data_IF_208519345687
#
_entry.id   IF_208519345687
#
_cell.length_a   1.000
_cell.length_b   1.000
_cell.length_c   1.000
_cell.angle_alpha   90.00
_cell.angle_beta   90.00
_cell.angle_gamma   90.00
#
_symmetry.space_group_name_H-M   'P 1'
#
loop_
_entity.id
_entity.type
_entity.pdbx_description
1 polymer ?
#
# COMPACT_ATOMS: atom_id res chain seq x y z
N UNK A 1 28.32 -40.28 3.59
CA UNK A 1 26.75 -39.37 4.34
C UNK A 1 25.88 -40.65 3.37
N UNK A 2 25.05 -41.17 4.76
CA UNK A 2 24.30 -42.04 4.63
C UNK A 2 22.59 -41.23 4.01
N UNK A 3 22.01 -41.73 3.22
CA UNK A 3 20.85 -41.58 2.63
C UNK A 3 19.69 -40.65 3.76
N UNK A 4 19.73 -41.29 4.99
CA UNK A 4 19.10 -40.86 6.28
C UNK A 4 19.60 -39.10 6.15
N UNK A 5 20.92 -38.10 6.53
CA UNK A 5 21.64 -37.34 6.62
C UNK A 5 21.27 -36.00 5.35
N UNK A 6 21.43 -36.96 4.16
CA UNK A 6 20.83 -36.07 3.30
C UNK A 6 19.31 -35.71 2.90
N UNK A 7 18.35 -36.77 3.42
CA UNK A 7 17.04 -36.45 3.49
C UNK A 7 16.58 -35.71 4.69
N UNK A 8 17.14 -35.67 5.58
CA UNK A 8 17.21 -34.22 6.83
C UNK A 8 17.50 -33.51 6.31
N UNK A 9 18.91 -33.03 5.73
CA UNK A 9 19.50 -31.33 4.94
C UNK A 9 18.62 -30.70 3.87
N UNK A 10 17.60 -31.93 2.92
CA UNK A 10 16.98 -31.85 2.58
C UNK A 10 15.62 -30.52 2.90
N UNK A 11 14.90 -31.71 3.94
CA UNK A 11 13.58 -31.03 4.81
C UNK A 11 14.14 -29.66 5.69
N UNK A 12 15.38 -29.78 5.72
CA UNK A 12 15.65 -28.46 6.17
C UNK A 12 15.98 -27.27 5.39
N UNK A 13 16.36 -27.24 4.20
CA UNK A 13 16.15 -26.58 2.57
C UNK A 13 14.56 -26.24 2.56
N UNK A 14 13.28 -27.20 2.45
CA UNK A 14 12.88 -27.59 2.03
C UNK A 14 11.80 -26.18 2.67
N UNK A 15 12.04 -26.32 4.25
CA UNK A 15 11.32 -25.67 5.56
C UNK A 15 11.52 -24.50 4.73
N UNK A 16 12.96 -23.89 4.72
CA UNK A 16 13.13 -22.39 4.73
C UNK A 16 12.55 -21.91 3.21
N UNK A 17 12.70 -23.07 2.10
CA UNK A 17 12.28 -22.78 0.70
C UNK A 17 11.08 -21.78 0.30
N UNK A 18 9.84 -22.43 1.31
CA UNK A 18 8.63 -22.31 0.62
C UNK A 18 7.91 -21.49 1.26
N UNK A 19 8.57 -20.91 2.82
CA UNK A 19 8.05 -20.62 3.92
C UNK A 19 7.94 -18.76 4.07
N UNK A 20 6.41 -18.28 3.96
CA UNK A 20 6.18 -16.70 3.71
C UNK A 20 7.60 -16.29 5.14
N UNK A 21 8.38 -15.17 4.78
CA UNK A 21 9.42 -14.36 5.75
C UNK A 21 8.15 -14.21 7.35
N UNK A 22 8.46 -15.56 7.66
CA UNK A 22 7.70 -14.72 9.28
C UNK A 22 8.28 -15.87 10.25
N UNK A 23 8.17 -15.35 11.25
CA UNK A 23 8.30 -16.34 13.08
C UNK A 23 7.80 -17.61 12.76
N UNK A 24 6.85 -17.89 12.10
CA UNK A 24 5.98 -19.41 12.18
C UNK A 24 7.44 -20.20 11.07
N UNK A 25 8.23 -19.44 10.14
CA UNK A 25 8.96 -20.24 9.53
C UNK A 25 10.22 -20.69 10.59
N UNK A 26 10.60 -19.46 11.06
CA UNK A 26 12.03 -19.79 11.86
C UNK A 26 11.47 -21.31 12.63
N UNK A 27 10.31 -21.04 13.33
CA UNK A 27 9.83 -22.04 14.29
C UNK A 27 9.83 -23.52 13.90
N UNK A 28 9.40 -23.46 12.44
CA UNK A 28 9.03 -24.76 11.97
C UNK A 28 10.61 -24.92 11.73
N UNK A 29 11.74 -24.19 11.27
CA UNK A 29 13.24 -24.62 11.03
C UNK A 29 13.58 -25.35 12.71
N UNK A 30 13.72 -24.56 13.25
CA UNK A 30 14.09 -24.83 14.91
C UNK A 30 13.88 -26.01 15.47
N UNK A 31 12.48 -26.39 15.01
CA UNK A 31 12.33 -27.51 15.79
C UNK A 31 12.34 -28.85 14.73
N UNK A 32 12.41 -28.09 13.63
CA UNK A 32 13.42 -29.41 13.06
C UNK A 32 15.08 -29.62 13.28
N UNK A 33 15.67 -28.94 13.65
CA UNK A 33 16.99 -29.05 13.76
C UNK A 33 17.12 -30.11 14.91
N UNK A 34 15.71 -29.38 16.08
CA UNK A 34 16.26 -30.39 17.58
C UNK A 34 15.34 -31.99 17.39
N UNK A 35 15.13 -32.28 16.33
CA UNK A 35 15.21 -33.70 16.54
C UNK A 35 16.90 -34.33 16.07
N UNK A 36 17.76 -33.42 15.66
CA UNK A 36 19.28 -34.19 15.41
C UNK A 36 20.21 -33.47 16.50
N UNK A 37 19.79 -31.92 17.00
CA UNK A 37 20.68 -31.19 17.90
C UNK A 37 19.82 -30.35 19.04
N UNK A 38 20.31 -31.35 20.20
CA UNK A 38 19.47 -31.26 21.53
C UNK A 38 20.33 -29.86 22.36
N UNK A 39 19.16 -28.89 22.42
CA UNK A 39 19.46 -27.75 23.09
C UNK A 39 17.95 -27.47 23.94
N UNK A 40 17.81 -26.93 24.93
CA UNK A 40 16.97 -26.30 25.93
C UNK A 40 16.87 -25.06 25.54
N UNK A 41 17.58 -23.99 24.92
CA UNK A 41 16.58 -22.93 24.50
C UNK A 41 17.69 -22.29 23.27
N UNK A 42 16.97 -21.36 22.31
CA UNK A 42 17.38 -21.08 21.22
C UNK A 42 16.77 -19.31 21.28
N UNK A 43 17.70 -18.69 20.66
CA UNK A 43 17.42 -17.69 20.15
C UNK A 43 18.01 -17.27 19.15
N UNK A 44 17.62 -16.51 18.29
CA UNK A 44 17.74 -15.76 17.18
C UNK A 44 17.66 -14.01 17.52
N UNK A 45 19.23 -13.44 17.56
CA UNK A 45 19.40 -12.19 17.15
C UNK A 45 19.31 -11.35 15.88
N UNK A 46 18.60 -10.51 15.43
CA UNK A 46 19.16 -9.62 14.46
C UNK A 46 19.57 -8.13 14.87
N UNK A 47 20.62 -7.85 13.72
CA UNK A 47 20.93 -6.18 14.15
C UNK A 47 19.76 -5.53 13.08
N UNK A 48 19.43 -4.12 14.03
CA UNK A 48 18.53 -3.18 13.20
C UNK A 48 19.95 -2.21 12.74
N UNK A 49 19.34 -1.93 11.76
CA UNK A 49 20.27 -1.35 10.52
C UNK A 49 20.08 0.51 11.12
N UNK A 50 19.23 0.48 11.49
CA UNK A 50 19.05 2.29 12.26
C UNK A 50 19.59 2.04 13.39
N UNK A 51 19.59 1.63 14.67
CA UNK A 51 20.55 1.97 15.84
C UNK A 51 21.58 0.96 16.25
N UNK A 52 21.69 -0.16 15.76
CA UNK A 52 22.88 -0.72 15.56
C UNK A 52 22.34 -1.64 16.83
N UNK A 53 21.25 -1.48 17.35
CA UNK A 53 20.70 -2.32 18.50
C UNK A 53 20.41 -4.11 18.43
N UNK A 54 20.27 -4.54 18.81
CA UNK A 54 20.12 -6.51 18.96
C UNK A 54 18.24 -6.49 19.37
N UNK A 55 17.68 -6.88 17.50
CA UNK A 55 16.55 -7.21 18.52
C UNK A 55 16.66 -9.04 18.34
N UNK A 56 15.73 -9.27 19.50
CA UNK A 56 15.07 -10.75 19.43
C UNK A 56 14.28 -11.12 18.49
N UNK A 57 14.63 -11.53 17.15
CA UNK A 57 13.56 -12.31 15.99
C UNK A 57 12.63 -13.48 16.59
N UNK A 58 13.64 -14.01 17.17
CA UNK A 58 12.94 -15.32 17.71
C UNK A 58 13.98 -16.04 19.03
N UNK A 59 13.14 -16.16 20.14
CA UNK A 59 13.58 -17.13 21.14
C UNK A 59 12.53 -18.18 21.68
N UNK A 60 13.16 -18.94 22.20
CA UNK A 60 11.96 -19.89 22.75
C UNK A 60 12.89 -21.30 23.74
N UNK A 61 12.14 -21.41 25.16
CA UNK A 61 12.86 -22.10 25.59
C UNK A 61 12.03 -23.59 25.69
N UNK A 62 12.74 -25.32 25.51
CA UNK A 62 12.12 -25.86 25.21
C UNK A 62 12.48 -27.21 25.77
N UNK A 63 11.90 -27.13 27.36
CA UNK A 63 12.35 -28.06 28.33
C UNK A 63 11.38 -28.20 29.58
N UNK A 64 11.74 -29.35 30.34
CA UNK A 64 10.44 -29.50 31.40
C UNK A 64 9.97 -28.33 32.46
N UNK A 65 10.77 -27.25 32.13
CA UNK A 65 10.34 -25.92 32.81
C UNK A 65 9.79 -25.23 31.86
N UNK A 66 8.24 -24.79 32.37
CA UNK A 66 7.30 -24.49 31.59
C UNK A 66 7.02 -23.21 32.32
N UNK A 67 7.78 -22.32 33.04
CA UNK A 67 7.28 -21.40 33.86
C UNK A 67 8.25 -20.33 32.97
N UNK A 68 6.93 -19.32 32.69
CA UNK A 68 6.68 -17.90 31.95
C UNK A 68 7.11 -16.71 31.89
N UNK A 69 8.39 -16.73 33.03
CA UNK A 69 8.33 -15.35 33.59
C UNK A 69 9.86 -14.61 33.16
N UNK A 70 11.03 -15.39 31.71
CA UNK A 70 12.07 -15.10 31.24
C UNK A 70 12.11 -15.11 30.24
N UNK A 71 11.32 -14.38 29.46
CA UNK A 71 11.31 -13.97 28.43
C UNK A 71 12.06 -12.33 28.07
N UNK A 72 13.15 -12.50 27.19
CA UNK A 72 14.60 -11.57 27.44
C UNK A 72 15.79 -11.35 28.23
N UNK A 73 16.61 -11.57 27.59
CA UNK A 73 17.93 -11.11 27.80
C UNK A 73 18.87 -12.43 28.35
N UNK A 74 18.63 -14.07 28.27
CA UNK A 74 19.58 -14.96 28.70
C UNK A 74 20.80 -15.20 27.65
N UNK A 75 20.48 -15.23 26.46
CA UNK A 75 21.76 -14.62 25.79
C UNK A 75 22.38 -13.13 24.81
N UNK A 76 21.61 -12.07 24.84
CA UNK A 76 21.67 -11.27 24.53
C UNK A 76 23.03 -10.13 24.62
N UNK A 77 23.39 -10.32 25.39
CA UNK A 77 25.33 -10.16 26.06
C UNK A 77 26.16 -10.57 25.46
N UNK A 78 25.87 -12.06 25.33
CA UNK A 78 26.47 -13.31 24.41
C UNK A 78 26.60 -12.86 23.09
N UNK A 79 25.11 -12.94 22.60
CA UNK A 79 25.15 -12.52 21.02
C UNK A 79 26.24 -11.20 20.56
N UNK A 80 25.49 -9.89 21.32
CA UNK A 80 26.62 -8.59 21.09
C UNK A 80 28.06 -8.91 21.19
N UNK A 81 28.60 -9.83 21.80
CA UNK A 81 29.82 -10.93 21.81
C UNK A 81 30.22 -11.28 20.50
N UNK A 82 28.77 -12.44 19.80
CA UNK A 82 29.14 -13.21 18.89
C UNK A 82 29.74 -11.81 17.71
N UNK A 83 28.61 -11.04 17.33
CA UNK A 83 28.29 -9.97 16.68
C UNK A 83 29.99 -9.15 16.41
N UNK A 84 30.35 -8.40 17.72
CA UNK A 84 31.32 -8.04 17.67
C UNK A 84 32.57 -8.64 17.55
N UNK A 85 32.72 -10.02 17.51
CA UNK A 85 33.79 -10.82 17.68
C UNK A 85 33.84 -11.02 15.85
N UNK A 86 32.60 -11.11 15.32
CA UNK A 86 32.29 -12.03 13.72
C UNK A 86 32.60 -13.30 13.73
N UNK A 87 32.76 -14.18 15.16
CA UNK A 87 32.83 -15.55 14.89
C UNK A 87 32.34 -16.38 15.98
N UNK A 88 32.30 -17.83 15.36
CA UNK A 88 31.93 -18.17 16.26
C UNK A 88 32.20 -18.35 18.05
N UNK A 89 31.23 -18.56 18.83
CA UNK A 89 32.07 -18.60 20.31
C UNK A 89 31.28 -19.42 21.16
N UNK A 90 32.12 -19.97 22.23
CA UNK A 90 31.56 -21.43 22.65
C UNK A 90 32.03 -20.87 24.19
N UNK A 91 30.94 -20.88 25.18
CA UNK A 91 31.02 -20.74 26.51
C UNK A 91 30.89 -21.91 27.21
N UNK A 92 31.88 -22.39 28.40
CA UNK A 92 31.24 -23.29 29.50
C UNK A 92 30.92 -22.32 30.35
N UNK A 93 30.18 -23.76 31.00
CA UNK A 93 29.86 -23.33 32.74
C UNK A 93 30.87 -22.74 33.92
N UNK A 94 30.60 -21.86 34.24
CA UNK A 94 31.99 -21.12 35.67
C UNK A 94 32.17 -22.66 36.70
N UNK A 95 33.18 -22.29 36.94
CA UNK A 95 34.00 -24.06 37.85
C UNK A 95 33.94 -23.66 39.24
N UNK A 96 32.92 -22.70 39.27
CA UNK A 96 32.62 -22.44 41.44
C UNK A 96 31.76 -22.00 41.50
N UNK A 97 30.22 -22.34 40.84
CA UNK A 97 28.84 -21.81 41.44
C UNK A 97 28.06 -23.05 41.77
N UNK A 98 27.37 -22.58 43.27
CA UNK A 98 26.67 -23.34 43.80
C UNK A 98 25.71 -24.40 43.09
N UNK A 99 25.86 -25.86 43.29
CA UNK A 99 25.03 -26.98 42.72
C UNK A 99 23.20 -26.62 42.39
N UNK A 100 22.75 -25.57 43.01
CA UNK A 100 21.64 -25.56 42.76
C UNK A 100 20.89 -23.90 41.65
N UNK A 101 22.11 -23.52 41.21
CA UNK A 101 21.43 -22.35 40.70
C UNK A 101 21.98 -22.59 38.78
N UNK A 102 20.98 -23.74 38.18
CA UNK A 102 20.93 -24.02 36.90
C UNK A 102 21.47 -22.91 35.93
N UNK A 103 20.68 -21.77 36.16
CA UNK A 103 20.84 -20.91 35.04
C UNK A 103 22.44 -20.80 35.01
N UNK A 104 23.11 -21.11 35.96
CA UNK A 104 24.82 -20.69 35.70
C UNK A 104 25.53 -21.81 35.36
N UNK A 105 25.14 -22.95 35.25
CA UNK A 105 25.56 -24.51 34.51
C UNK A 105 25.67 -24.33 32.63
N UNK A 106 25.19 -23.16 32.35
CA UNK A 106 24.44 -23.47 30.86
C UNK A 106 25.96 -23.58 30.13
N UNK A 107 25.88 -24.48 29.08
CA UNK A 107 26.96 -24.36 27.77
C UNK A 107 26.35 -23.54 26.39
N UNK A 108 26.84 -22.26 26.74
CA UNK A 108 26.19 -21.45 25.47
C UNK A 108 26.96 -21.60 24.16
N UNK A 109 26.37 -21.84 23.04
CA UNK A 109 27.10 -22.02 21.66
C UNK A 109 26.66 -20.80 20.47
N UNK A 110 27.36 -19.75 20.47
CA UNK A 110 27.28 -18.47 19.90
C UNK A 110 27.70 -19.08 18.06
N UNK A 111 26.81 -18.33 16.83
CA UNK A 111 26.98 -18.33 15.55
C UNK A 111 26.71 -17.19 15.21
N UNK A 112 27.83 -16.40 14.35
CA UNK A 112 27.34 -15.10 13.68
C UNK A 112 26.67 -15.29 12.63
N UNK A 113 25.72 -14.74 12.36
CA UNK A 113 24.65 -14.88 11.43
C UNK A 113 24.83 -13.96 10.42
N UNK A 114 25.73 -14.58 9.01
CA UNK A 114 25.88 -13.28 7.82
C UNK A 114 27.06 -14.31 6.69
N UNK A 115 27.11 -14.26 5.80
CA UNK A 115 27.53 -15.44 4.70
C UNK A 115 29.13 -14.75 4.01
N UNK A 116 28.84 -13.35 3.27
CA UNK A 116 29.95 -12.77 3.17
C UNK A 116 29.55 -10.93 3.18
N UNK A 117 29.91 -11.04 4.61
CA UNK A 117 29.42 -9.06 4.57
C UNK A 117 29.97 -9.23 6.09
N UNK A 118 29.46 -7.77 6.98
CA UNK A 118 28.95 -7.70 8.20
C UNK A 118 28.09 -8.56 8.49
N UNK A 119 28.22 -9.28 10.01
CA UNK A 119 27.79 -10.01 10.66
C UNK A 119 26.30 -8.76 11.10
N UNK A 120 25.15 -9.93 10.72
CA UNK A 120 23.92 -8.89 10.89
C UNK A 120 23.44 -9.63 11.75
N UNK A 121 23.69 -10.37 12.89
CA UNK A 121 22.83 -11.35 13.51
C UNK A 121 23.85 -12.53 14.57
N UNK A 122 23.30 -13.09 15.58
CA UNK A 122 23.59 -14.04 15.98
C UNK A 122 22.67 -15.43 16.26
N UNK A 123 22.98 -16.06 16.44
CA UNK A 123 22.13 -17.23 16.71
C UNK A 123 22.74 -18.42 17.60
N UNK A 124 22.30 -18.16 19.50
CA UNK A 124 22.34 -18.81 20.17
C UNK A 124 21.51 -19.76 20.56
N UNK A 125 22.32 -21.12 21.10
CA UNK A 125 21.94 -22.31 21.53
C UNK A 125 22.49 -22.87 23.21
N UNK A 126 21.32 -22.90 24.23
CA UNK A 126 21.94 -23.30 25.41
C UNK A 126 21.49 -24.16 25.95
N UNK A 127 22.40 -24.97 26.64
CA UNK A 127 21.75 -26.50 26.56
C UNK A 127 22.92 -26.61 28.42
N UNK A 128 21.26 -26.72 29.44
CA UNK A 128 21.93 -26.90 31.05
C UNK A 128 22.26 -28.36 31.27
N UNK A 129 23.15 -28.38 32.13
CA UNK A 129 23.80 -29.94 33.06
C UNK A 129 24.18 -31.04 31.47
N UNK A 130 24.41 -30.73 30.56
CA UNK A 130 24.81 -32.12 30.10
C UNK A 130 26.27 -31.69 29.09
N UNK A 131 26.64 -32.80 28.75
CA UNK A 131 28.04 -32.70 28.24
C UNK A 131 28.26 -31.50 27.33
N UNK A 132 29.42 -31.04 27.00
CA UNK A 132 30.39 -29.90 26.15
C UNK A 132 29.79 -30.01 24.81
N UNK A 133 29.79 -28.77 23.85
CA UNK A 133 29.28 -29.11 22.35
C UNK A 133 30.56 -29.82 22.11
N UNK A 134 30.30 -31.17 21.09
CA UNK A 134 31.64 -31.57 20.48
C UNK A 134 31.79 -30.88 19.07
N UNK A 135 31.99 -31.48 18.72
CA UNK A 135 33.02 -30.85 16.89
C UNK A 135 31.45 -31.15 15.79
N UNK A 136 31.26 -32.51 15.64
CA UNK A 136 30.13 -32.66 15.11
C UNK A 136 28.80 -31.92 15.24
N UNK A 137 28.48 -31.56 16.68
CA UNK A 137 27.45 -29.98 16.78
C UNK A 137 27.68 -28.77 16.55
N UNK A 138 28.99 -28.48 17.01
CA UNK A 138 29.30 -27.19 16.41
C UNK A 138 29.54 -27.13 14.42
N UNK A 139 29.57 -28.04 13.61
CA UNK A 139 29.65 -28.24 12.53
C UNK A 139 28.11 -28.31 11.63
N UNK A 140 26.88 -28.70 12.86
CA UNK A 140 25.90 -29.14 12.33
C UNK A 140 25.23 -27.51 12.87
N UNK A 141 25.07 -27.05 14.01
CA UNK A 141 24.98 -25.82 14.51
C UNK A 141 25.52 -24.51 13.29
N UNK A 142 26.78 -24.39 12.51
CA UNK A 142 27.00 -23.80 11.71
C UNK A 142 26.67 -23.82 10.27
N UNK A 143 26.17 -24.62 9.78
CA UNK A 143 25.42 -25.51 8.75
C UNK A 143 24.01 -24.58 9.21
N UNK A 144 23.35 -24.98 10.03
CA UNK A 144 21.98 -24.45 10.48
C UNK A 144 22.03 -22.47 10.58
N UNK A 145 23.38 -22.19 11.07
CA UNK A 145 23.39 -21.05 11.08
C UNK A 145 23.81 -20.22 9.54
N UNK A 146 24.02 -20.61 8.85
CA UNK A 146 24.66 -20.27 7.56
C UNK A 146 23.55 -20.67 6.88
N UNK A 147 22.55 -21.42 6.86
CA UNK A 147 21.03 -20.84 6.34
C UNK A 147 20.26 -20.74 6.81
N UNK A 148 20.13 -20.25 8.18
CA UNK A 148 19.28 -19.00 8.49
C UNK A 148 20.07 -17.84 7.95
N UNK A 149 21.13 -17.62 8.17
CA UNK A 149 21.77 -16.59 7.09
C UNK A 149 21.36 -16.04 5.85
N UNK A 150 21.14 -17.43 4.83
CA UNK A 150 20.80 -17.40 3.92
C UNK A 150 19.10 -17.27 3.76
N UNK A 151 18.51 -17.13 4.92
CA UNK A 151 17.32 -17.02 4.59
C UNK A 151 16.42 -15.77 5.54
N UNK A 152 17.12 -15.32 5.57
CA UNK A 152 17.17 -13.77 6.17
C UNK A 152 17.75 -12.55 5.34
N UNK A 153 18.86 -13.24 4.53
CA UNK A 153 19.35 -12.11 3.30
C UNK A 153 18.05 -12.32 2.45
N UNK A 154 17.42 -13.84 1.83
CA UNK A 154 16.79 -13.74 0.74
C UNK A 154 15.63 -12.75 1.26
N UNK A 155 14.82 -13.00 2.93
CA UNK A 155 13.87 -12.00 3.09
C UNK A 155 13.84 -10.86 2.88
N UNK A 156 14.90 -10.11 3.19
CA UNK A 156 15.47 -8.78 3.45
C UNK A 156 15.33 -8.38 1.14
N UNK A 157 16.42 -9.25 0.76
CA UNK A 157 16.34 -8.81 -0.92
C UNK A 157 14.70 -8.50 -1.04
N UNK A 158 13.65 -9.91 -0.76
CA UNK A 158 12.99 -9.88 -1.53
C UNK A 158 11.65 -8.92 -1.25
N UNK A 159 12.06 -7.79 0.08
CA UNK A 159 11.46 -6.93 0.85
C UNK A 159 11.91 -5.83 -0.23
N UNK A 160 13.14 -5.62 -0.23
CA UNK A 160 13.52 -4.13 -0.65
C UNK A 160 13.60 -4.31 -2.55
N UNK A 161 13.12 -5.14 -3.04
CA UNK A 161 12.80 -5.99 -4.31
C UNK A 161 11.48 -4.77 -4.45
N UNK A 162 10.84 -5.84 -3.56
CA UNK A 162 9.08 -5.10 -3.85
C UNK A 162 8.71 -3.85 -3.42
N UNK A 163 9.89 -2.77 -2.84
CA UNK A 163 9.41 -1.82 -2.55
C UNK A 163 10.11 -1.00 -3.41
N UNK A 164 11.41 -1.18 -4.18
CA UNK A 164 11.86 -0.73 -5.23
C UNK A 164 11.02 -0.85 -6.42
N UNK A 165 9.90 -2.01 -6.93
CA UNK A 165 9.25 -2.29 -7.33
C UNK A 165 8.33 -1.66 -7.58
N UNK A 166 7.79 -1.14 -6.13
CA UNK A 166 6.66 0.09 -5.98
C UNK A 166 7.07 1.38 -6.10
N UNK A 167 8.08 1.48 -5.86
CA UNK A 167 8.83 3.18 -6.25
C UNK A 167 8.90 2.98 -7.73
N UNK A 168 9.45 2.07 -8.77
CA UNK A 168 9.46 2.61 -9.87
C UNK A 168 8.42 2.58 -10.51
N UNK A 169 7.28 2.19 -10.12
CA UNK A 169 5.80 1.84 -10.44
C UNK A 169 5.33 3.34 -10.32
N UNK A 170 5.81 4.62 -9.16
CA UNK A 170 4.97 5.60 -8.51
C UNK A 170 6.00 6.15 -9.77
N UNK A 171 7.20 6.66 -10.21
CA UNK A 171 7.98 7.25 -10.72
C UNK A 171 7.53 6.89 -12.57
N UNK A 172 7.40 5.83 -12.68
CA UNK A 172 6.64 5.50 -13.82
C UNK A 172 5.39 6.51 -14.11
N UNK A 173 4.23 6.21 -13.46
CA UNK A 173 3.02 6.65 -13.38
C UNK A 173 3.53 8.53 -13.60
N UNK A 174 4.12 8.66 -12.99
CA UNK A 174 4.50 10.77 -12.47
C UNK A 174 5.32 10.38 -14.07
N UNK A 175 6.05 9.91 -14.49
CA UNK A 175 6.80 10.42 -15.81
C UNK A 175 5.49 10.39 -17.15
N UNK A 176 4.46 9.53 -17.13
CA UNK A 176 3.42 9.24 -17.78
C UNK A 176 2.51 10.45 -17.74
N UNK A 177 2.61 10.41 -16.49
CA UNK A 177 1.59 12.90 -16.18
C UNK A 177 2.05 13.25 -16.68
N UNK A 178 3.80 13.61 -15.81
CA UNK A 178 3.78 14.88 -17.20
C UNK A 178 3.75 14.92 -18.73
N UNK A 179 3.90 13.70 -19.07
CA UNK A 179 4.19 13.51 -20.72
C UNK A 179 1.87 13.69 -21.13
N UNK A 180 1.30 13.15 -20.49
CA UNK A 180 -0.17 13.62 -20.61
C UNK A 180 -0.43 14.89 -20.74
N UNK A 181 0.00 15.35 -18.98
CA UNK A 181 -0.69 16.95 -18.96
C UNK A 181 0.29 17.82 -19.85
N UNK A 182 1.10 17.84 -19.96
CA UNK A 182 1.84 18.83 -21.17
C UNK A 182 1.03 18.45 -22.55
N UNK A 183 0.35 17.24 -22.96
CA UNK A 183 -0.44 17.29 -24.32
C UNK A 183 -2.10 17.97 -23.98
N UNK A 184 -2.79 17.49 -22.61
CA UNK A 184 -3.80 18.04 -22.24
C UNK A 184 -3.84 19.47 -22.24
N UNK A 185 -2.37 20.47 -21.50
CA UNK A 185 -2.75 21.53 -21.56
C UNK A 185 -2.12 22.35 -23.04
N UNK A 186 -1.42 21.64 -24.16
CA UNK A 186 -1.08 22.17 -25.14
C UNK A 186 -2.30 21.78 -25.84
N UNK A 187 -3.11 21.59 -25.94
CA UNK A 187 -4.45 21.37 -26.93
C UNK A 187 -5.08 22.58 -26.80
N UNK A 188 -5.64 22.98 -25.74
CA UNK A 188 -6.41 24.17 -25.60
C UNK A 188 -5.55 25.40 -25.20
N UNK A 189 -4.53 25.70 -25.13
CA UNK A 189 -3.71 26.81 -25.83
C UNK A 189 -3.39 26.84 -26.91
N UNK A 190 -3.45 26.02 -27.84
CA UNK A 190 -3.27 25.48 -28.99
C UNK A 190 -4.49 26.31 -30.06
N UNK A 191 -6.16 25.86 -29.46
CA UNK A 191 -6.66 26.44 -30.09
C UNK A 191 -7.05 28.20 -29.75
N UNK A 192 -6.47 28.52 -28.30
CA UNK A 192 -6.96 29.77 -28.00
C UNK A 192 -5.69 30.65 -28.42
N UNK A 193 -4.63 30.15 -29.04
CA UNK A 193 -3.32 30.69 -30.10
C UNK A 193 -3.71 31.21 -31.32
N UNK A 194 -4.82 29.81 -31.74
CA UNK A 194 -5.09 29.77 -33.25
C UNK A 194 -6.40 30.68 -33.48
N UNK A 195 -7.20 30.36 -32.96
CA UNK A 195 -8.42 31.47 -32.67
C UNK A 195 -8.33 32.73 -32.73
N UNK A 196 -7.37 32.92 -31.16
CA UNK A 196 -6.73 34.42 -31.23
C UNK A 196 -6.22 35.64 -32.60
N UNK A 197 -5.22 34.65 -32.99
CA UNK A 197 -4.48 35.13 -33.77
C UNK A 197 -5.42 35.19 -35.55
N UNK A 198 -6.47 34.16 -35.75
CA UNK A 198 -6.91 34.23 -36.64
C UNK A 198 -7.86 35.23 -36.56
N UNK A 199 -8.46 36.15 -35.45
CA UNK A 199 -9.05 37.14 -35.09
C UNK A 199 -8.47 38.32 -35.59
N UNK A 200 -7.22 38.79 -35.36
CA UNK A 200 -6.05 39.85 -35.30
C UNK A 200 -5.95 39.72 -36.43
N UNK A 201 -6.09 38.91 -37.86
CA UNK A 201 -5.17 39.26 -38.67
C UNK A 201 -6.15 40.49 -39.41
N UNK A 202 -5.52 41.30 -40.07
CA UNK A 202 -5.66 42.34 -40.91
C UNK A 202 -6.56 41.62 -42.38
N UNK A 203 -5.92 41.10 -42.97
CA UNK A 203 -6.24 40.07 -44.53
C UNK A 203 -7.50 39.88 -44.45
N UNK A 204 -8.40 39.40 -43.65
CA UNK A 204 -9.44 38.83 -43.57
C UNK A 204 -10.45 39.84 -42.49
N UNK A 205 -11.61 39.48 -43.43
CA UNK A 205 -12.67 39.83 -42.74
C UNK A 205 -13.73 39.10 -42.23
N UNK A 206 -13.89 39.09 -41.00
CA UNK A 206 -14.91 37.49 -40.19
C UNK A 206 -16.49 38.81 -40.10
N UNK A 207 -17.56 37.55 -40.39
CA UNK A 207 -19.24 38.47 -40.24
C UNK A 207 -19.13 38.24 -38.52
N UNK A 208 -19.81 39.18 -37.86
CA UNK A 208 -20.28 38.97 -36.37
C UNK A 208 -20.67 37.58 -35.90
N UNK A 209 -20.91 36.75 -36.99
CA UNK A 209 -21.64 35.25 -35.98
C UNK A 209 -20.42 34.25 -35.95
N UNK A 210 -19.18 34.16 -37.20
CA UNK A 210 -17.86 33.52 -36.99
C UNK A 210 -16.77 34.25 -36.02
N UNK A 211 -17.35 35.34 -35.75
CA UNK A 211 -16.21 36.28 -34.57
C UNK A 211 -17.06 35.95 -33.29
N UNK A 212 -17.78 35.62 -32.54
CA UNK A 212 -18.83 35.44 -31.67
C UNK A 212 -18.32 33.79 -31.83
N UNK A 213 -18.51 32.84 -32.36
CA UNK A 213 -17.90 31.61 -32.47
C UNK A 213 -16.62 31.47 -31.89
N UNK A 214 -15.68 31.97 -32.41
CA UNK A 214 -14.32 31.91 -32.35
C UNK A 214 -14.36 32.20 -30.76
N UNK A 215 -14.72 33.61 -30.26
CA UNK A 215 -14.42 34.21 -29.36
C UNK A 215 -15.17 32.70 -28.11
N UNK A 216 -16.26 32.26 -28.52
CA UNK A 216 -16.88 31.54 -27.32
C UNK A 216 -15.87 30.27 -27.51
N UNK A 217 -15.11 29.60 -28.22
CA UNK A 217 -13.98 28.46 -28.36
C UNK A 217 -12.81 29.12 -27.60
N UNK A 218 -12.45 30.40 -27.71
CA UNK A 218 -11.50 30.76 -26.45
C UNK A 218 -11.98 30.81 -24.90
N UNK A 219 -12.90 31.36 -25.00
CA UNK A 219 -13.48 31.42 -23.30
C UNK A 219 -13.40 29.95 -23.11
N UNK A 220 -14.22 29.45 -23.48
CA UNK A 220 -14.60 27.81 -23.33
C UNK A 220 -13.29 27.04 -23.23
N UNK A 221 -11.91 26.66 -24.18
CA UNK A 221 -11.05 26.59 -23.73
C UNK A 221 -9.94 27.13 -22.69
N UNK A 222 -10.27 28.18 -22.22
CA UNK A 222 -9.38 29.08 -20.95
C UNK A 222 -10.39 28.16 -20.15
N UNK A 223 -11.19 28.26 -19.81
CA UNK A 223 -12.11 27.44 -18.89
C UNK A 223 -12.15 25.85 -18.46
N UNK A 224 -11.51 24.88 -19.71
CA UNK A 224 -11.00 23.85 -19.72
C UNK A 224 -9.49 24.07 -19.07
N UNK A 225 -8.83 24.84 -19.51
CA UNK A 225 -7.33 25.18 -19.14
C UNK A 225 -7.16 25.12 -17.52
N UNK A 226 -8.15 26.42 -16.97
CA UNK A 226 -8.29 26.49 -16.04
C UNK A 226 -8.45 25.53 -14.72
N UNK A 227 -9.70 24.86 -15.48
CA UNK A 227 -10.03 23.57 -14.66
C UNK A 227 -9.00 22.49 -14.07
N UNK A 228 -7.87 22.05 -15.37
CA UNK A 228 -7.04 21.23 -15.74
C UNK A 228 -5.93 21.88 -14.74
N UNK A 229 -5.26 22.77 -14.70
CA UNK A 229 -4.24 23.63 -13.71
C UNK A 229 -5.18 23.15 -11.91
N UNK A 230 -5.98 23.93 -11.96
CA UNK A 230 -6.63 23.61 -10.47
C UNK A 230 -6.61 22.41 -9.76
N UNK A 231 -7.02 21.37 -11.06
CA UNK A 231 -6.77 19.42 -10.34
C UNK A 231 -5.66 19.57 -10.58
N UNK A 232 -4.75 20.36 -11.22
CA UNK A 232 -3.23 19.93 -10.87
C UNK A 232 -2.71 20.24 -9.26
N UNK A 233 -3.15 21.35 -9.02
CA UNK A 233 -2.79 21.93 -8.08
C UNK A 233 -3.18 21.55 -6.48
N UNK A 234 -4.75 21.05 -6.73
CA UNK A 234 -5.09 20.44 -6.02
C UNK A 234 -4.77 19.17 -5.50
N UNK A 235 -4.42 18.00 -6.61
CA UNK A 235 -3.87 16.96 -6.46
C UNK A 235 -2.43 16.89 -5.50
N UNK A 236 -1.46 18.12 -5.62
CA UNK A 236 -0.53 18.17 -4.71
C UNK A 236 -0.91 18.57 -3.39
N UNK A 237 -1.96 19.73 -2.88
CA UNK A 237 -1.98 19.98 -2.09
C UNK A 237 -2.72 18.48 -1.19
N UNK A 238 -3.99 17.95 -1.65
CA UNK A 238 -3.74 16.66 -1.05
C UNK A 238 -2.78 15.72 -1.16
N UNK A 239 -1.68 15.10 -1.21
CA UNK A 239 -0.36 14.89 -1.15
C UNK A 239 0.03 15.43 -0.22
N UNK A 240 0.26 17.00 -0.02
CA UNK A 240 1.00 17.41 1.34
C UNK A 240 -0.13 17.00 2.40
N UNK A 241 -1.42 16.82 2.72
CA UNK A 241 -2.08 16.72 3.76
C UNK A 241 -2.10 17.74 4.40
N UNK A 242 -2.55 18.50 3.15
CA UNK A 242 -2.92 20.36 3.71
C UNK A 242 -4.07 20.84 3.14
N UNK A 243 -4.87 20.12 3.04
CA UNK A 243 -6.22 20.84 2.28
C UNK A 243 -6.98 21.25 4.12
N UNK A 244 -7.31 22.02 3.61
CA UNK A 244 -8.73 22.68 4.68
C UNK A 244 -9.80 22.19 4.24
N UNK A 245 -10.10 21.15 5.27
CA UNK A 245 -11.61 20.64 5.67
C UNK A 245 -12.93 21.24 6.52
N UNK A 246 -13.73 21.83 6.30
CA UNK A 246 -14.75 22.26 6.84
C UNK A 246 -15.86 21.80 6.91
N UNK A 247 -15.86 20.65 8.05
CA UNK A 247 -16.79 19.62 8.37
C UNK A 247 -18.15 20.61 8.95
N UNK A 248 -19.30 20.29 8.85
CA UNK A 248 -20.28 20.63 9.25
C UNK A 248 -21.60 19.38 9.02
N UNK A 249 -22.64 19.67 9.80
CA UNK A 249 -23.76 18.68 9.59
C UNK A 249 -24.78 19.24 8.56
N UNK A 250 -24.31 17.62 7.49
CA UNK A 250 -24.55 18.05 5.99
C UNK A 250 -25.77 16.97 5.75
N UNK A 251 -26.31 16.79 4.95
CA UNK A 251 -27.73 16.23 4.20
C UNK A 251 -27.12 15.98 3.14
N UNK A 252 -26.70 14.19 2.31
CA UNK A 252 -25.92 13.89 1.59
C UNK A 252 -26.91 13.81 0.17
N UNK A 253 -28.48 13.95 0.69
CA UNK A 253 -29.44 13.64 -0.09
C UNK A 253 -29.59 15.41 -1.01
N UNK A 254 -29.81 16.33 0.26
CA UNK A 254 -29.52 17.36 -0.73
C UNK A 254 -28.54 18.07 -1.50
N UNK A 255 -26.96 17.77 -1.23
CA UNK A 255 -25.87 17.46 -1.80
C UNK A 255 -26.17 17.18 -3.60
N UNK A 256 -26.05 15.90 -2.99
CA UNK A 256 -26.97 15.35 -4.21
C UNK A 256 -27.86 15.58 -5.35
N UNK A 257 -29.02 15.96 -5.03
CA UNK A 257 -29.81 17.17 -5.44
C UNK A 257 -29.22 17.97 -6.23
N UNK A 258 -28.57 18.88 -5.49
CA UNK A 258 -27.77 20.08 -6.14
C UNK A 258 -27.30 19.79 -7.13
N UNK A 259 -26.25 18.63 -6.92
CA UNK A 259 -25.19 18.69 -7.95
C UNK A 259 -26.02 18.09 -9.09
N UNK A 260 -26.46 16.93 -9.24
CA UNK A 260 -27.85 16.41 -10.13
C UNK A 260 -28.19 17.22 -11.18
N UNK A 261 -29.14 18.58 -10.44
CA UNK A 261 -29.64 20.04 -11.06
C UNK A 261 -28.72 20.73 -11.55
N UNK A 262 -27.71 20.89 -11.04
CA UNK A 262 -26.42 21.35 -11.68
C UNK A 262 -26.42 20.92 -13.17
N UNK A 263 -25.86 19.69 -13.37
CA UNK A 263 -24.92 18.66 -14.38
C UNK A 263 -26.45 18.23 -15.58
N UNK A 264 -27.62 17.96 -14.95
CA UNK A 264 -28.87 18.15 -16.36
C UNK A 264 -29.18 19.56 -16.65
N UNK A 265 -28.84 21.06 -15.96
CA UNK A 265 -28.44 21.89 -16.57
C UNK A 265 -27.86 22.27 -17.78
N UNK A 266 -25.84 21.41 -17.56
CA UNK A 266 -25.33 21.53 -18.84
C UNK A 266 -25.82 20.28 -19.70
N UNK A 267 -26.05 19.73 -19.35
CA UNK A 267 -26.28 18.06 -20.25
C UNK A 267 -27.88 18.03 -20.33
N UNK A 268 -28.59 18.55 -21.06
CA UNK A 268 -30.26 18.35 -20.98
C UNK A 268 -30.72 17.39 -21.50
N UNK A 269 -29.64 16.37 -22.38
CA UNK A 269 -30.07 14.95 -22.26
C UNK A 269 -29.99 13.88 -21.50
N UNK A 270 -29.04 14.42 -20.47
CA UNK A 270 -28.52 12.75 -19.66
C UNK A 270 -29.81 12.67 -18.61
N UNK A 271 -30.18 11.21 -18.87
CA UNK A 271 -31.18 10.22 -18.32
C UNK A 271 -30.19 10.04 -16.86
N UNK A 272 -31.34 10.59 -15.24
CA UNK A 272 -30.77 10.54 -14.36
C UNK A 272 -31.72 9.97 -13.40
N UNK A 273 -31.31 8.85 -12.87
CA UNK A 273 -32.25 8.32 -11.97
C UNK A 273 -31.93 8.58 -10.84
N UNK A 274 -33.12 8.81 -9.43
CA UNK A 274 -32.36 8.91 -8.19
C UNK A 274 -33.09 8.20 -7.06
N UNK A 275 -32.55 7.56 -6.51
CA UNK A 275 -33.38 6.59 -5.49
C UNK A 275 -32.92 6.73 -4.14
N UNK A 276 -33.35 7.83 -3.29
CA UNK A 276 -32.10 8.51 -2.22
C UNK A 276 -33.16 8.40 -1.14
N UNK A 277 -33.21 7.47 -0.25
CA UNK A 277 -34.06 6.85 0.97
C UNK A 277 -33.54 8.07 2.12
N UNK A 278 -34.70 8.24 2.82
CA UNK A 278 -34.27 8.96 4.13
C UNK A 278 -33.02 8.37 4.85
N UNK A 279 -31.72 9.63 4.93
CA UNK A 279 -31.14 9.46 5.87
C UNK A 279 -30.88 10.51 6.91
N UNK A 280 -29.91 10.16 8.15
CA UNK A 280 -29.56 11.11 9.07
C UNK A 280 -28.26 12.18 8.35
N UNK A 281 -28.55 13.21 9.18
CA UNK A 281 -27.30 14.21 8.26
C UNK A 281 -25.62 13.49 9.06
N UNK A 282 -24.45 13.53 8.17
CA UNK A 282 -22.99 13.05 8.23
C UNK A 282 -22.70 14.21 8.63
N UNK A 283 -21.16 14.29 9.87
CA UNK A 283 -20.38 15.60 9.36
C UNK A 283 -19.98 15.79 8.38
N UNK A 284 -19.92 16.89 7.54
CA UNK A 284 -19.13 16.59 6.33
C UNK A 284 -18.25 17.75 5.58
N UNK A 285 -17.58 18.20 4.51
CA UNK A 285 -17.55 19.39 3.89
C UNK A 285 -18.80 19.34 2.55
N UNK A 286 -19.62 19.79 2.28
CA UNK A 286 -20.32 19.75 1.45
C UNK A 286 -19.93 20.04 -0.34
N UNK A 287 -19.09 21.34 0.14
CA UNK A 287 -18.10 21.68 -0.98
C UNK A 287 -17.41 20.66 -2.01
N UNK A 288 -16.83 20.12 -1.05
CA UNK A 288 -15.65 18.52 -1.08
C UNK A 288 -16.58 17.38 -2.11
N UNK A 289 -17.60 17.16 -1.09
CA UNK A 289 -18.40 16.16 -1.52
C UNK A 289 -18.72 16.49 -2.68
N UNK A 290 -19.54 17.54 -2.61
CA UNK A 290 -20.01 17.66 -4.34
C UNK A 290 -19.64 17.69 -5.41
N UNK A 291 -18.19 17.91 -5.14
CA UNK A 291 -16.71 17.90 -5.99
C UNK A 291 -16.58 16.04 -6.19
N UNK A 292 -16.70 15.47 -5.09
CA UNK A 292 -16.92 13.97 -5.45
C UNK A 292 -17.67 13.94 -6.56
N UNK A 293 -18.81 13.93 -6.04
CA UNK A 293 -20.06 13.49 -7.07
C UNK A 293 -20.19 14.25 -8.60
N UNK A 294 -19.78 15.36 -8.31
CA UNK A 294 -19.09 16.17 -10.16
C UNK A 294 -18.19 15.26 -10.66
N UNK A 295 -17.33 15.06 -10.25
CA UNK A 295 -16.26 13.57 -10.98
C UNK A 295 -16.86 13.13 -11.22
N UNK A 296 -17.60 12.08 -10.50
CA UNK A 296 -18.49 10.41 -11.04
C UNK A 296 -19.33 11.38 -12.03
N UNK A 297 -20.19 11.98 -12.07
CA UNK A 297 -20.88 12.48 -13.43
C UNK A 297 -20.04 12.59 -14.87
N UNK A 298 -19.09 13.29 -14.33
CA UNK A 298 -18.29 13.99 -15.81
C UNK A 298 -17.11 12.42 -15.96
N UNK A 299 -17.01 11.47 -15.46
CA UNK A 299 -16.53 10.31 -15.63
C UNK A 299 -17.89 9.34 -16.43
N UNK A 300 -19.17 9.30 -15.92
CA UNK A 300 -20.00 8.54 -16.18
C UNK A 300 -20.44 9.15 -17.45
N UNK A 301 -20.73 10.50 -18.08
CA UNK A 301 -21.01 11.31 -19.55
C UNK A 301 -19.71 10.61 -20.19
N UNK A 302 -18.90 11.26 -20.03
CA UNK A 302 -17.07 11.11 -21.16
C UNK A 302 -17.30 9.68 -21.36
N UNK A 303 -17.19 8.32 -19.93
CA UNK A 303 -17.25 7.00 -20.60
C UNK A 303 -18.26 6.12 -20.92
N UNK A 304 -19.39 6.23 -20.22
CA UNK A 304 -20.57 6.06 -21.14
C UNK A 304 -21.51 7.16 -21.89
N UNK A 305 -21.48 7.37 -22.37
CA UNK A 305 -21.91 9.15 -23.69
C UNK A 305 -23.62 8.44 -23.74
N UNK A 306 -24.31 8.85 -23.42
CA UNK A 306 -25.78 8.53 -23.48
C UNK A 306 -26.06 7.44 -22.55
N UNK A 307 -25.67 6.88 -22.05
CA UNK A 307 -26.11 5.68 -20.81
C UNK A 307 -26.56 6.64 -19.62
N UNK A 308 -28.03 6.33 -19.14
CA UNK A 308 -28.59 6.60 -18.62
C UNK A 308 -27.95 6.04 -16.90
N UNK A 309 -28.08 7.09 -16.09
CA UNK A 309 -26.95 7.09 -14.59
C UNK A 309 -28.02 7.15 -13.47
N UNK A 310 -27.66 5.68 -12.72
CA UNK A 310 -28.74 5.47 -11.32
C UNK A 310 -27.95 5.79 -10.21
N UNK A 311 -28.26 6.27 -9.64
CA UNK A 311 -28.09 7.15 -8.12
C UNK A 311 -28.89 6.60 -6.98
N UNK A 312 -28.18 6.00 -6.05
CA UNK A 312 -28.93 5.32 -4.86
C UNK A 312 -28.44 5.59 -3.43
N UNK A 313 -28.99 6.19 -2.24
CA UNK A 313 -28.13 6.59 -1.18
C UNK A 313 -28.83 5.66 -0.02
N UNK A 314 -28.43 4.64 0.34
CA UNK A 314 -28.91 3.59 1.38
C UNK A 314 -27.74 3.99 2.65
N UNK A 315 -28.84 3.79 3.85
CA UNK A 315 -28.48 3.40 5.28
C UNK A 315 -27.69 2.04 5.37
N UNK A 316 -26.87 1.99 5.66
CA UNK A 316 -26.81 0.23 6.18
C UNK A 316 -25.61 0.20 7.41
N UNK A 317 -26.54 0.12 8.66
CA UNK A 317 -25.80 -0.13 9.81
C UNK A 317 -25.01 1.45 10.05
N UNK A 318 -24.09 1.69 10.49
CA UNK A 318 -23.49 3.07 11.14
C UNK A 318 -23.21 4.03 9.98
N UNK A 319 -23.38 3.29 8.52
CA UNK A 319 -22.77 4.21 7.54
C UNK A 319 -23.99 4.69 6.28
N UNK A 320 -23.47 5.44 5.59
CA UNK A 320 -24.16 5.72 4.06
C UNK A 320 -23.92 5.39 3.11
N UNK A 321 -24.62 4.48 2.40
CA UNK A 321 -24.02 4.15 1.15
C UNK A 321 -24.61 5.00 -0.18
N UNK A 322 -23.76 5.76 -0.78
CA UNK A 322 -23.80 5.98 -1.94
C UNK A 322 -23.75 4.90 -3.19
N UNK A 323 -24.08 4.42 -4.23
CA UNK A 323 -23.86 4.46 -5.48
C UNK A 323 -24.32 4.76 -6.70
N UNK A 324 -22.93 5.21 -7.82
CA UNK A 324 -23.60 5.82 -8.84
C UNK A 324 -23.17 4.51 -9.64
N UNK A 325 -24.47 4.26 -10.58
CA UNK A 325 -24.41 3.00 -11.68
C UNK A 325 -24.05 3.96 -13.16
N UNK A 326 -23.55 3.35 -14.11
CA UNK A 326 -23.63 3.76 -15.30
C UNK A 326 -23.70 2.01 -15.99
N UNK A 327 -23.88 2.47 -17.40
CA UNK A 327 -24.15 0.81 -18.24
C UNK A 327 -23.31 1.32 -19.50
N UNK A 328 -21.92 1.79 -19.42
CA UNK A 328 -21.07 2.25 -20.12
C UNK A 328 -20.34 0.86 -20.20
N UNK A 329 -18.99 1.08 -21.42
CA UNK A 329 -18.44 0.05 -21.52
C UNK A 329 -17.68 -1.12 -20.34
N UNK A 330 -17.70 -0.39 -18.93
CA UNK A 330 -16.83 -0.67 -17.96
C UNK A 330 -15.41 -0.82 -17.70
N UNK A 331 -15.09 -1.35 -16.71
CA UNK A 331 -13.55 -1.43 -16.46
C UNK A 331 -12.89 -2.75 -16.87
N UNK A 332 -12.01 -2.77 -17.32
CA UNK A 332 -11.20 -4.42 -16.99
C UNK A 332 -10.66 -4.26 -15.62
N UNK A 333 -10.78 -6.07 -15.34
CA UNK A 333 -10.57 -6.80 -14.03
C UNK A 333 -9.27 -5.88 -13.29
N UNK A 334 -8.29 -6.22 -14.16
CA UNK A 334 -6.81 -5.92 -14.14
C UNK A 334 -6.52 -4.13 -13.37
N UNK A 335 -7.61 -3.21 -14.23
CA UNK A 335 -7.61 -2.00 -13.76
C UNK A 335 -8.20 -1.00 -12.59
N UNK A 336 -9.36 -2.52 -12.37
CA UNK A 336 -10.06 -1.79 -10.91
C UNK A 336 -9.51 -1.11 -10.05
N UNK A 337 -8.07 -2.38 -9.39
CA UNK A 337 -7.13 -1.80 -8.34
C UNK A 337 -6.54 -0.70 -8.27
N UNK A 338 -6.60 -0.23 -9.71
CA UNK A 338 -5.51 1.00 -10.40
C UNK A 338 -6.19 2.65 -10.31
N UNK A 339 -7.55 2.30 -10.50
CA UNK A 339 -8.75 3.44 -11.29
C UNK A 339 -8.10 4.92 -10.03
N UNK A 340 -8.02 4.32 -8.72
CA UNK A 340 -7.63 5.63 -7.96
C UNK A 340 -6.65 5.97 -7.31
N UNK A 341 -5.84 5.24 -7.75
CA UNK A 341 -4.00 5.46 -7.91
C UNK A 341 -4.00 7.01 -8.79
N UNK A 342 -3.31 7.87 -8.02
CA UNK A 342 -3.04 9.04 -9.36
C UNK A 342 -1.84 8.07 -10.57
N UNK A 343 -2.53 9.50 -11.42
CA UNK A 343 -2.45 9.39 -12.77
C UNK A 343 -2.68 8.15 -13.21
N UNK A 344 -2.80 7.27 -12.57
CA UNK A 344 -3.51 6.12 -13.66
C UNK A 344 -4.88 6.19 -14.59
N UNK A 345 -4.31 6.17 -15.61
CA UNK A 345 -5.70 5.60 -16.90
C UNK A 345 -5.43 4.57 -17.55
N UNK A 346 -6.62 3.83 -17.81
CA UNK A 346 -6.92 2.41 -18.40
C UNK A 346 -5.99 2.32 -19.94
N UNK A 347 -4.88 1.97 -20.44
CA UNK A 347 -4.62 1.94 -21.61
C UNK A 347 -5.27 1.45 -23.00
N UNK A 348 -5.64 2.02 -23.78
CA UNK A 348 -6.24 1.71 -24.73
C UNK A 348 -7.60 2.88 -25.08
N UNK A 349 -8.04 3.61 -24.34
CA UNK A 349 -8.71 4.72 -24.63
C UNK A 349 -8.17 5.82 -25.46
N UNK A 350 -7.36 5.90 -26.14
CA UNK A 350 -6.17 6.43 -27.06
C UNK A 350 -7.64 7.98 -27.81
N UNK A 351 -9.18 8.22 -27.16
CA UNK A 351 -9.78 8.77 -27.71
C UNK A 351 -10.25 9.78 -26.52
N UNK A 352 -10.01 9.60 -24.92
CA UNK A 352 -10.68 10.05 -24.28
C UNK A 352 -9.78 10.68 -23.02
N UNK A 353 -9.58 12.27 -23.73
CA UNK A 353 -8.83 12.85 -22.76
C UNK A 353 -9.13 13.26 -21.34
N UNK A 354 -7.65 13.47 -20.80
CA UNK A 354 -8.06 13.18 -19.07
C UNK A 354 -6.54 13.31 -18.27
N UNK A 355 -6.44 13.31 -16.73
CA UNK A 355 -5.31 14.03 -16.12
C UNK A 355 -5.17 12.59 -15.20
N UNK A 356 -6.25 11.66 -15.48
CA UNK A 356 -5.90 10.79 -14.07
C UNK A 356 -6.00 11.03 -12.81
N UNK A 357 -6.55 12.46 -12.80
CA UNK A 357 -6.59 12.49 -11.15
C UNK A 357 -7.73 12.83 -10.04
N UNK A 358 -8.83 12.65 -11.42
CA UNK A 358 -10.23 12.73 -10.93
C UNK A 358 -10.81 11.66 -9.64
N UNK A 359 -10.37 10.51 -10.34
CA UNK A 359 -10.85 9.50 -8.92
C UNK A 359 -9.80 9.30 -7.76
N UNK A 360 -8.36 9.92 -8.15
CA UNK A 360 -7.47 10.33 -7.16
C UNK A 360 -8.03 11.25 -6.04
N UNK A 361 -8.72 12.28 -6.80
CA UNK A 361 -9.12 13.33 -5.21
C UNK A 361 -10.29 12.96 -5.08
N UNK A 362 -11.17 11.72 -5.71
CA UNK A 362 -12.50 11.64 -5.05
C UNK A 362 -11.89 10.51 -4.08
N UNK A 363 -11.24 10.01 -3.68
CA UNK A 363 -10.20 8.41 -3.02
C UNK A 363 -9.75 9.55 -2.00
N UNK A 364 -8.88 10.58 -2.18
CA UNK A 364 -8.48 11.69 -0.61
C UNK A 364 -9.68 12.24 -0.28
N UNK A 365 -10.57 12.85 -0.77
CA UNK A 365 -11.75 13.37 0.21
C UNK A 365 -12.21 12.05 0.95
N UNK A 366 -13.12 11.05 0.33
CA UNK A 366 -13.37 10.36 1.28
C UNK A 366 -13.22 9.80 1.97
N UNK A 367 -11.81 9.54 1.99
CA UNK A 367 -10.12 8.79 2.95
C UNK A 367 -10.43 10.59 3.85
N UNK A 368 -10.75 11.66 3.98
CA UNK A 368 -10.98 12.42 4.95
C UNK A 368 -11.76 12.77 5.72
N UNK A 369 -12.82 12.25 4.36
CA UNK A 369 -13.87 12.02 5.37
C UNK A 369 -14.57 10.77 6.43
N UNK A 370 -12.87 10.01 6.17
CA UNK A 370 -13.30 8.64 6.65
C UNK A 370 -13.91 7.86 6.25
N UNK A 371 -14.45 7.56 5.18
CA UNK A 371 -15.25 6.72 4.55
C UNK A 371 -14.17 6.03 3.21
N UNK A 372 -14.98 5.43 2.67
CA UNK A 372 -13.97 4.54 1.48
C UNK A 372 -15.01 4.42 -0.14
N UNK A 373 -14.04 4.24 -0.62
CA UNK A 373 -14.73 4.55 -1.78
C UNK A 373 -13.94 3.63 -2.78
N UNK A 374 -14.70 2.47 -3.70
CA UNK A 374 -14.45 1.52 -4.07
C UNK A 374 -15.43 1.66 -6.05
N UNK A 375 -15.18 0.57 -6.77
CA UNK A 375 -15.86 0.34 -7.98
C UNK A 375 -16.13 -1.14 -8.45
N UNK A 376 -17.36 -1.17 -8.76
CA UNK A 376 -17.41 -2.74 -8.93
C UNK A 376 -18.03 -2.69 -10.85
N UNK A 377 -17.02 -2.99 -11.40
CA UNK A 377 -17.39 -3.79 -13.13
C UNK A 377 -17.23 -4.66 -13.60
N UNK A 378 -18.18 -5.04 -14.71
CA UNK A 378 -17.80 -6.19 -15.51
C UNK A 378 -17.56 -5.28 -16.64
N UNK A 379 -16.29 -5.92 -17.97
CA UNK A 379 -16.41 -5.30 -19.23
C UNK A 379 -18.07 -5.68 -19.95
N UNK A 380 -18.20 -4.77 -20.39
CA UNK A 380 -19.41 -4.51 -21.06
C UNK A 380 -21.23 -4.34 -20.37
N UNK A 381 -20.47 -4.33 -19.20
CA UNK A 381 -21.94 -3.93 -18.37
C UNK A 381 -22.44 -3.09 -17.65
N UNK A 382 -21.66 -2.28 -17.48
CA UNK A 382 -21.13 -1.01 -16.66
C UNK A 382 -20.58 -0.78 -15.38
N UNK A 383 -20.20 0.20 -15.30
CA UNK A 383 -19.81 0.64 -13.79
C UNK A 383 -20.56 0.96 -12.64
N UNK A 384 -20.39 0.32 -10.99
CA UNK A 384 -21.04 1.11 -10.08
C UNK A 384 -19.87 1.23 -9.12
N UNK A 385 -19.77 2.82 -8.45
CA UNK A 385 -18.73 2.95 -8.04
C UNK A 385 -19.56 3.32 -6.62
N UNK A 386 -19.00 3.56 -5.84
CA UNK A 386 -19.67 2.72 -4.54
C UNK A 386 -19.18 3.58 -3.29
N UNK A 387 -19.71 4.67 -2.57
CA UNK A 387 -19.12 6.01 -1.60
C UNK A 387 -19.34 5.07 -0.50
N UNK A 388 -18.86 4.94 0.66
CA UNK A 388 -19.55 4.52 2.18
C UNK A 388 -18.83 6.04 3.13
N UNK A 389 -19.74 6.11 3.85
CA UNK A 389 -19.21 7.44 4.49
C UNK A 389 -19.74 7.42 5.93
N UNK A 390 -19.31 7.85 7.27
CA UNK A 390 -20.08 6.97 8.79
C UNK A 390 -21.05 7.98 8.87
N UNK A 391 -22.27 7.67 9.42
CA UNK A 391 -23.04 8.68 10.22
C UNK A 391 -21.92 8.62 11.49
N UNK A 392 -21.93 9.92 12.30
CA UNK A 392 -21.18 10.50 13.13
C UNK A 392 -22.76 10.33 14.57
N UNK A 393 -22.64 9.21 15.05
CA UNK A 393 -23.28 9.50 16.07
C UNK A 393 -23.03 10.67 16.62
N UNK A 394 -23.22 11.85 16.86
CA UNK A 394 -22.62 12.94 17.92
C UNK A 394 -22.06 12.16 19.41
N UNK A 395 -20.89 12.21 19.89
CA UNK A 395 -20.91 12.14 20.49
C UNK A 395 -20.92 13.32 21.94
#
# INVERSE_FOLDING_TARGET
MDTETLAYLLELLQVTSHADNSRSTIEKFLLKVREKFVFDNVAVYLQDDANQSLEVVYARAVGRAKNAEADAAWGETFAGQVLSKGKLLLQDPKPNTPSDDRLHQAYLLGLPLGLDGPVKGALIFVRFGGPAYEQSHITMATFVAHLLSLFFERSTWHETNRELRDLKRQMQLQEDFVSTISHELRTPLGFIKGYSTSLLRQDTNWDAETQREFLTIIDEEADRLALLIENVLESARLQSKTLPLRFQPLRLDAVLRDVTQRIRSRFRDLDVSMDLQPAPPINGDGVRLAQVFENLFTNAIKYAPGAAIIITLNQVGKSLIVSFMDRGPGIPRESLPLIFERFYRVRGEKTVTGTGLGLYICKQIIQAHRGKIWAESNPGQGTTFFIELPVNSSN
#
